data_IF_255116040746
#
_entry.id   IF_255116040746
#
_cell.length_a   1.000
_cell.length_b   1.000
_cell.length_c   1.000
_cell.angle_alpha   90.00
_cell.angle_beta   90.00
_cell.angle_gamma   90.00
#
_symmetry.space_group_name_H-M   'P 1'
#
loop_
_entity.id
_entity.type
_entity.pdbx_description
1 polymer ?
#
# COMPACT_ATOMS: atom_id res chain seq x y z
N UNK A 1 -5.73 -20.80 1.60
CA UNK A 1 -6.79 -20.14 1.98
C UNK A 1 -6.44 -18.81 3.00
N UNK A 2 -5.73 -18.22 2.20
CA UNK A 2 -5.08 -16.54 3.00
C UNK A 2 -6.48 -16.34 3.97
N UNK A 3 -6.60 -16.34 4.96
CA UNK A 3 -7.64 -15.66 5.44
C UNK A 3 -7.47 -13.86 5.20
N UNK A 4 -8.54 -13.85 4.66
CA UNK A 4 -9.00 -12.34 4.44
C UNK A 4 -8.97 -11.31 5.33
N UNK A 5 -7.84 -10.44 5.27
CA UNK A 5 -6.74 -9.44 6.42
C UNK A 5 -8.35 -8.71 6.22
N UNK A 6 -9.43 -8.95 7.21
CA UNK A 6 -10.65 -8.29 8.02
C UNK A 6 -11.08 -7.03 6.68
N UNK A 7 -11.51 -7.47 5.47
CA UNK A 7 -12.26 -6.38 4.17
C UNK A 7 -13.46 -5.42 4.80
N UNK A 8 -13.69 -5.64 6.03
CA UNK A 8 -14.50 -4.71 6.95
C UNK A 8 -14.24 -3.47 6.63
N UNK A 9 -14.98 -2.65 5.69
CA UNK A 9 -14.86 -0.47 5.82
C UNK A 9 -14.90 -0.41 6.90
N UNK A 10 -13.67 0.38 7.58
CA UNK A 10 -14.30 0.90 8.76
C UNK A 10 -15.71 1.50 8.62
N UNK A 11 -16.60 1.54 10.21
CA UNK A 11 -17.53 2.24 9.78
C UNK A 11 -17.34 3.98 9.77
N UNK A 12 -16.51 4.79 10.56
CA UNK A 12 -15.90 5.76 10.55
C UNK A 12 -15.39 6.54 9.38
N UNK A 13 -14.95 5.38 8.89
CA UNK A 13 -14.71 6.53 7.44
C UNK A 13 -15.50 6.01 6.19
N UNK A 14 -16.88 5.13 6.31
CA UNK A 14 -17.69 5.08 5.36
C UNK A 14 -18.70 6.44 6.26
N UNK A 15 -19.11 6.64 7.52
CA UNK A 15 -19.61 7.96 8.07
C UNK A 15 -19.13 9.33 7.24
N UNK A 16 -17.54 9.08 7.06
CA UNK A 16 -17.18 10.53 6.70
C UNK A 16 -17.39 10.68 5.41
N UNK A 17 -16.84 9.93 4.59
CA UNK A 17 -17.51 10.05 3.15
C UNK A 17 -18.74 9.89 2.44
N UNK A 18 -20.10 9.59 3.55
CA UNK A 18 -21.57 9.84 3.20
C UNK A 18 -21.53 11.18 3.74
N UNK A 19 -21.32 11.31 4.63
CA UNK A 19 -21.05 12.85 5.48
C UNK A 19 -20.69 13.79 4.32
N UNK A 20 -19.02 13.87 3.73
CA UNK A 20 -18.38 14.65 2.58
C UNK A 20 -19.15 14.78 1.39
N UNK A 21 -19.69 13.68 1.01
CA UNK A 21 -20.18 13.20 -0.97
C UNK A 21 -21.51 13.18 -1.00
N UNK A 22 -22.29 12.79 0.10
CA UNK A 22 -23.86 12.59 -0.02
C UNK A 22 -24.20 11.19 -0.87
N UNK A 23 -23.09 10.47 -1.46
CA UNK A 23 -23.50 9.33 -1.43
C UNK A 23 -23.52 8.79 -0.76
N UNK A 24 -24.57 7.70 -1.00
CA UNK A 24 -25.51 6.81 -0.24
C UNK A 24 -24.56 5.39 0.18
N UNK A 25 -24.96 5.02 1.59
CA UNK A 25 -23.89 4.36 2.60
C UNK A 25 -23.84 3.06 1.39
N UNK A 26 -24.53 2.20 0.82
CA UNK A 26 -24.06 1.46 -0.13
C UNK A 26 -23.41 1.23 -0.49
N UNK A 27 -23.54 2.35 -1.48
CA UNK A 27 -23.04 3.42 -2.88
C UNK A 27 -21.20 3.50 -1.95
N UNK A 28 -21.11 4.01 -1.18
CA UNK A 28 -20.08 4.45 -0.17
C UNK A 28 -19.04 3.12 0.04
N UNK A 29 -19.70 2.22 0.91
CA UNK A 29 -19.03 0.53 0.53
C UNK A 29 -18.54 0.33 0.09
N UNK A 30 -19.03 0.37 -1.14
CA UNK A 30 -18.49 -0.70 -2.49
C UNK A 30 -17.34 0.39 -2.86
N UNK A 31 -17.65 1.69 -3.06
CA UNK A 31 -16.40 3.07 -3.34
C UNK A 31 -14.72 2.47 -2.86
N UNK A 32 -15.16 2.63 -1.06
CA UNK A 32 -14.15 2.14 -0.56
C UNK A 32 -13.78 1.03 -0.37
N UNK A 33 -14.04 -0.10 -0.26
CA UNK A 33 -13.78 -1.43 -0.87
C UNK A 33 -12.84 -1.17 -2.57
N UNK A 34 -13.75 -1.17 -3.26
CA UNK A 34 -12.92 -0.95 -4.52
C UNK A 34 -11.58 -0.02 -4.30
N UNK A 35 -11.81 0.72 -3.86
CA UNK A 35 -10.33 1.55 -3.29
C UNK A 35 -9.43 0.71 -2.43
N UNK A 36 -9.53 0.49 -1.31
CA UNK A 36 -8.98 -0.72 -0.95
C UNK A 36 -8.61 -2.16 -1.36
N UNK A 37 -9.53 -2.47 -2.59
CA UNK A 37 -9.06 -3.64 -3.46
C UNK A 37 -8.11 -3.29 -4.40
N UNK A 38 -8.27 -1.96 -5.03
CA UNK A 38 -7.37 -0.89 -5.68
C UNK A 38 -5.63 -1.55 -4.99
N UNK A 39 -5.68 -0.91 -3.76
CA UNK A 39 -4.08 -0.89 -3.10
C UNK A 39 -3.35 -2.72 -2.48
N UNK A 40 -4.64 -3.45 -2.39
CA UNK A 40 -3.91 -4.68 -2.55
C UNK A 40 -2.85 -5.24 -2.50
N UNK A 41 -2.03 -4.42 -3.40
CA UNK A 41 -1.02 -4.35 -3.07
C UNK A 41 0.14 -3.99 -2.16
N UNK A 42 0.33 -4.94 -0.77
CA UNK A 42 0.79 -3.94 0.38
C UNK A 42 2.14 -3.27 -0.12
N UNK A 43 2.44 -2.50 0.84
CA UNK A 43 4.02 -2.13 0.93
C UNK A 43 4.95 -3.03 0.68
N UNK A 44 5.05 -3.89 1.61
CA UNK A 44 5.62 -5.35 1.85
C UNK A 44 6.17 -6.04 0.31
N UNK A 45 4.91 -6.22 -0.12
CA UNK A 45 4.69 -6.79 -2.01
C UNK A 45 4.97 -6.11 -2.62
N UNK A 46 4.95 -4.55 -3.00
CA UNK A 46 5.02 -3.54 -3.55
C UNK A 46 7.05 -3.84 -3.54
N UNK A 47 7.34 -3.53 -2.12
CA UNK A 47 8.83 -3.19 -1.97
C UNK A 47 9.49 -4.61 -2.38
N UNK A 48 9.63 -5.84 -2.57
CA UNK A 48 9.96 -7.13 -2.99
C UNK A 48 9.96 -6.86 -4.46
N UNK A 49 8.63 -6.68 -5.30
CA UNK A 49 8.22 -6.70 -6.62
C UNK A 49 9.65 -5.50 -7.45
N UNK A 50 9.31 -4.48 -6.41
CA UNK A 50 9.54 -3.06 -7.02
C UNK A 50 11.62 -3.68 -6.62
N UNK A 51 11.67 -4.04 -5.82
CA UNK A 51 13.20 -4.25 -5.59
C UNK A 51 13.70 -5.43 -6.77
N UNK A 52 13.42 -6.44 -6.81
CA UNK A 52 13.75 -7.41 -7.92
C UNK A 52 13.39 -6.66 -9.55
N UNK A 53 12.66 -5.67 -9.95
CA UNK A 53 12.72 -5.24 -10.95
C UNK A 53 14.13 -4.24 -11.18
N UNK A 54 14.10 -3.33 -9.71
CA UNK A 54 15.47 -2.45 -10.03
C UNK A 54 17.07 -3.05 -10.04
N UNK A 55 17.05 -4.46 -9.20
CA UNK A 55 17.99 -5.18 -9.45
C UNK A 55 17.99 -5.82 -10.84
N UNK A 56 16.75 -6.04 -11.60
CA UNK A 56 17.29 -6.68 -12.87
C UNK A 56 17.39 -5.56 -13.47
N UNK A 57 17.18 -4.47 -13.82
CA UNK A 57 18.07 -3.45 -14.68
C UNK A 57 19.23 -2.91 -14.14
N UNK A 58 19.97 -3.73 -12.95
CA UNK A 58 21.58 -3.94 -12.63
C UNK A 58 21.66 -2.74 -11.90
N UNK A 59 20.87 -1.99 -11.27
CA UNK A 59 20.55 -1.01 -10.04
C UNK A 59 21.94 -1.64 -8.71
N UNK A 60 22.48 -0.85 -8.04
CA UNK A 60 23.27 -0.90 -6.42
C UNK A 60 22.26 -0.85 -5.46
N UNK A 61 22.27 -1.89 -4.65
CA UNK A 61 21.31 -2.10 -3.62
C UNK A 61 20.87 -0.88 -3.01
N UNK A 62 22.37 -0.08 -2.54
CA UNK A 62 22.02 1.45 -2.10
C UNK A 62 21.09 2.29 -3.06
N UNK A 63 21.16 2.41 -4.17
CA UNK A 63 20.76 3.10 -4.78
C UNK A 63 19.06 2.75 -4.85
N UNK A 64 18.91 1.60 -4.95
CA UNK A 64 17.41 0.93 -4.70
C UNK A 64 16.56 1.17 -3.47
N UNK A 65 17.26 1.40 -2.32
CA UNK A 65 16.76 1.44 -1.51
C UNK A 65 16.23 3.49 -1.11
N UNK A 66 17.02 4.12 -1.22
CA UNK A 66 16.43 5.71 -1.90
C UNK A 66 16.04 5.30 -2.97
N UNK A 67 15.57 4.79 -3.85
CA UNK A 67 14.55 4.85 -4.89
C UNK A 67 13.07 4.67 -3.91
N UNK A 68 13.07 3.28 -3.55
CA UNK A 68 11.95 2.76 -3.11
C UNK A 68 11.38 3.66 -1.65
N UNK A 69 12.60 4.00 -0.96
CA UNK A 69 11.76 5.36 0.02
C UNK A 69 10.85 6.67 -0.73
N UNK A 70 11.48 6.70 -1.22
CA UNK A 70 11.05 7.84 -2.57
C UNK A 70 9.78 7.56 -3.13
N UNK A 71 9.59 6.67 -3.69
CA UNK A 71 8.23 6.16 -4.63
C UNK A 71 7.25 5.66 -3.18
N UNK A 72 7.33 5.55 -2.13
CA UNK A 72 6.62 5.21 -0.96
C UNK A 72 6.46 6.49 -0.62
N UNK A 73 6.67 6.93 -0.21
CA UNK A 73 6.34 8.69 0.09
C UNK A 73 5.34 9.38 -0.82
N UNK A 74 5.15 8.94 -2.05
CA UNK A 74 4.01 9.55 -3.36
C UNK A 74 3.00 8.01 -3.01
N UNK A 75 2.73 7.05 -2.35
CA UNK A 75 1.76 6.70 -2.02
C UNK A 75 0.62 6.46 -1.95
N UNK A 76 -0.50 6.49 -2.56
CA UNK A 76 -2.35 7.19 -2.11
C UNK A 76 -2.64 6.72 -1.10
N UNK A 77 -2.28 5.15 -0.45
CA UNK A 77 -2.30 4.76 1.06
C UNK A 77 -0.92 5.15 1.86
N UNK A 78 -1.15 5.74 2.53
CA UNK A 78 0.23 6.03 3.33
C UNK A 78 1.32 4.99 4.11
N UNK A 79 2.34 4.25 2.96
CA UNK A 79 3.19 3.26 3.11
C UNK A 79 3.46 3.59 4.75
N UNK A 80 3.85 2.93 5.61
CA UNK A 80 4.90 3.59 6.79
C UNK A 80 6.27 3.73 6.23
N UNK A 81 6.64 4.50 6.88
CA UNK A 81 7.92 5.15 6.37
C UNK A 81 8.98 4.50 7.07
N UNK A 82 9.80 3.18 5.76
CA UNK A 82 10.48 2.45 5.93
C UNK A 82 11.91 3.48 6.57
N UNK A 83 12.99 2.64 7.46
CA UNK A 83 14.02 2.47 7.44
C UNK A 83 14.83 1.71 5.90
N UNK A 84 16.22 1.92 5.92
CA UNK A 84 16.40 1.18 4.91
C UNK A 84 16.92 -0.27 5.94
N UNK A 85 17.26 -0.59 7.28
CA UNK A 85 16.94 -1.51 7.82
C UNK A 85 15.55 -2.29 7.95
N UNK A 86 14.47 -1.45 8.05
CA UNK A 86 13.22 -2.01 7.86
C UNK A 86 13.27 -3.03 6.22
N UNK A 87 13.07 -2.05 5.39
CA UNK A 87 13.23 -2.41 3.76
C UNK A 87 14.11 -3.88 3.78
N UNK A 88 15.77 -3.67 4.20
CA UNK A 88 16.00 -5.54 3.70
C UNK A 88 15.16 -6.17 4.59
N UNK A 89 14.92 -5.91 5.84
CA UNK A 89 14.23 -6.84 6.33
C UNK A 89 12.77 -7.51 5.63
N UNK A 90 12.46 -6.66 4.81
CA UNK A 90 11.08 -7.12 4.84
C UNK A 90 11.56 -7.80 2.97
N UNK A 91 12.83 -7.56 2.37
CA UNK A 91 13.32 -8.30 1.04
C UNK A 91 13.75 -9.64 1.74
N UNK A 92 14.78 -9.75 2.17
CA UNK A 92 15.74 -11.00 2.70
C UNK A 92 16.00 -11.45 3.93
N UNK A 93 14.82 -10.95 4.93
CA UNK A 93 14.19 -11.58 6.58
C UNK A 93 13.02 -12.09 6.15
#
# INVERSE_FOLDING_TARGET
MLDAVDDEVPEDLLRHVVRTTGIPPGLAHRLVSDVMGYFVETATEYVRRRHAELQAQGLKNAAIWDRLRRELDTRPVAAPKFTERQLRRIVYG
#
